data_IF_894081604767
#
_entry.id   IF_894081604767
#
_cell.length_a   1.000
_cell.length_b   1.000
_cell.length_c   1.000
_cell.angle_alpha   90.00
_cell.angle_beta   90.00
_cell.angle_gamma   90.00
#
_symmetry.space_group_name_H-M   'P 1'
#
loop_
_entity.id
_entity.type
_entity.pdbx_description
1 polymer ?
#
# COMPACT_ATOMS: atom_id res chain seq x y z
N UNK A 1 31.68 -21.81 -18.47
CA UNK A 1 30.07 -21.94 -18.61
C UNK A 1 29.53 -23.26 -18.19
N UNK A 2 30.15 -24.01 -17.50
CA UNK A 2 29.66 -25.54 -17.13
C UNK A 2 29.19 -25.05 -15.69
N UNK A 3 29.02 -24.33 -15.13
CA UNK A 3 29.02 -24.22 -13.77
C UNK A 3 27.20 -23.07 -13.74
N UNK A 4 26.92 -22.35 -14.95
CA UNK A 4 25.75 -21.72 -14.91
C UNK A 4 25.06 -22.94 -15.41
N UNK A 5 25.38 -24.13 -16.02
CA UNK A 5 24.29 -25.03 -16.46
C UNK A 5 24.00 -25.63 -15.56
N UNK A 6 24.97 -26.56 -14.33
CA UNK A 6 24.31 -27.27 -13.35
C UNK A 6 23.07 -26.51 -12.14
N UNK A 7 23.09 -25.38 -12.92
CA UNK A 7 22.37 -24.29 -11.45
C UNK A 7 21.50 -24.15 -12.42
N UNK A 8 20.72 -24.53 -13.54
CA UNK A 8 19.69 -24.50 -14.60
C UNK A 8 18.69 -25.34 -13.29
N UNK A 9 17.47 -24.81 -13.21
CA UNK A 9 16.45 -25.62 -12.85
C UNK A 9 15.39 -26.11 -13.76
N UNK A 10 15.20 -27.74 -13.57
CA UNK A 10 14.26 -28.84 -13.93
C UNK A 10 12.85 -28.28 -14.05
N UNK A 11 12.60 -27.39 -13.21
CA UNK A 11 11.44 -27.04 -12.42
C UNK A 11 11.04 -25.62 -12.59
N UNK A 12 9.20 -24.97 -13.15
CA UNK A 12 9.15 -23.82 -12.71
C UNK A 12 9.78 -23.01 -11.77
N UNK A 13 9.00 -24.31 -10.66
CA UNK A 13 9.41 -23.31 -9.36
C UNK A 13 11.17 -23.31 -8.39
N UNK A 14 11.94 -24.05 -9.48
CA UNK A 14 13.36 -23.86 -9.25
C UNK A 14 13.76 -22.74 -10.05
N UNK A 15 13.16 -22.27 -11.04
CA UNK A 15 13.48 -21.31 -11.66
C UNK A 15 13.15 -19.87 -10.66
N UNK A 16 12.49 -19.67 -10.49
CA UNK A 16 11.33 -19.07 -9.39
C UNK A 16 12.98 -18.76 -8.26
N UNK A 17 12.88 -19.83 -7.25
CA UNK A 17 13.32 -20.26 -6.21
C UNK A 17 15.70 -19.49 -6.42
N UNK A 18 15.56 -20.02 -7.95
CA UNK A 18 16.73 -19.34 -7.99
C UNK A 18 16.98 -17.59 -8.16
N UNK A 19 15.71 -17.66 -9.10
CA UNK A 19 15.87 -16.19 -9.37
C UNK A 19 15.84 -14.97 -8.32
N UNK A 20 15.03 -15.60 -7.17
CA UNK A 20 14.99 -15.25 -6.33
C UNK A 20 15.89 -15.58 -4.89
N UNK A 21 16.69 -15.82 -5.08
CA UNK A 21 18.55 -16.02 -4.10
C UNK A 21 19.15 -15.31 -4.76
N UNK A 22 18.93 -15.06 -6.32
CA UNK A 22 19.99 -13.87 -6.87
C UNK A 22 19.78 -12.66 -6.54
N UNK A 23 18.16 -12.32 -6.56
CA UNK A 23 17.63 -10.88 -5.83
C UNK A 23 17.98 -10.73 -4.47
N UNK A 24 17.70 -11.59 -3.56
CA UNK A 24 17.91 -11.56 -2.37
C UNK A 24 19.42 -11.36 -2.16
N UNK A 25 20.41 -12.20 -2.84
CA UNK A 25 21.81 -12.68 -2.38
C UNK A 25 22.47 -10.81 -3.10
N UNK A 26 22.57 -11.02 -4.43
CA UNK A 26 22.62 -9.38 -4.86
C UNK A 26 22.18 -8.09 -4.61
N UNK A 27 20.94 -7.87 -3.97
CA UNK A 27 20.75 -6.92 -2.95
C UNK A 27 21.52 -6.57 -1.69
N UNK A 28 21.21 -7.77 -1.26
CA UNK A 28 22.11 -7.85 0.27
C UNK A 28 23.49 -7.72 0.17
N UNK A 29 24.45 -7.74 -1.20
CA UNK A 29 25.80 -8.23 -1.29
C UNK A 29 26.14 -6.24 -1.71
N UNK A 30 24.98 -6.15 -2.09
CA UNK A 30 24.90 -4.11 -2.22
C UNK A 30 24.68 -3.35 -1.39
N UNK A 31 23.68 -3.60 -0.42
CA UNK A 31 23.06 -3.26 0.46
C UNK A 31 22.92 -4.15 2.02
N UNK A 32 23.67 -3.99 2.79
CA UNK A 32 23.82 -4.93 3.75
C UNK A 32 22.74 -4.61 4.68
N UNK A 33 22.07 -3.58 4.89
CA UNK A 33 21.02 -3.39 5.66
C UNK A 33 19.76 -3.34 4.97
N UNK A 34 19.49 -3.94 3.75
CA UNK A 34 18.64 -5.38 3.37
C UNK A 34 18.48 -6.59 4.18
N UNK A 35 19.55 -7.22 4.59
CA UNK A 35 19.31 -7.91 5.67
C UNK A 35 19.57 -8.16 7.02
N UNK A 36 19.35 -7.06 7.24
CA UNK A 36 18.78 -6.77 8.75
C UNK A 36 17.67 -6.61 9.40
N UNK A 37 17.28 -6.81 10.07
CA UNK A 37 16.22 -7.02 11.22
C UNK A 37 15.28 -5.79 10.62
N UNK A 38 15.82 -4.61 10.55
CA UNK A 38 14.74 -3.04 9.88
C UNK A 38 14.82 -3.09 9.01
N UNK A 39 15.61 -3.55 7.73
CA UNK A 39 15.52 -3.75 6.48
C UNK A 39 14.38 -4.84 5.41
N UNK A 40 14.46 -6.06 6.42
CA UNK A 40 13.20 -7.20 6.31
C UNK A 40 12.05 -6.17 6.62
N UNK A 41 11.78 -5.81 7.76
CA UNK A 41 10.50 -5.34 8.26
C UNK A 41 10.16 -4.07 7.33
N UNK A 42 10.93 -3.35 7.10
CA UNK A 42 10.96 -2.59 6.36
C UNK A 42 10.54 -2.85 4.96
N UNK A 43 10.73 -4.06 3.98
CA UNK A 43 10.24 -4.61 3.08
C UNK A 43 9.06 -5.18 3.14
N UNK A 44 8.32 -5.96 4.04
CA UNK A 44 7.51 -6.76 4.38
C UNK A 44 6.34 -5.68 4.53
N UNK A 45 6.66 -4.19 5.18
CA UNK A 45 5.29 -3.52 5.52
C UNK A 45 5.42 -2.90 4.18
N UNK A 46 6.23 -2.31 3.56
CA UNK A 46 6.01 -1.81 2.19
C UNK A 46 5.25 -2.52 1.39
N UNK A 47 5.59 -3.92 1.16
CA UNK A 47 5.24 -5.16 0.37
C UNK A 47 3.35 -5.24 0.81
N UNK A 48 3.18 -5.11 2.13
CA UNK A 48 1.74 -5.38 3.17
C UNK A 48 1.15 -3.98 2.30
N UNK A 49 1.24 -3.03 2.29
CA UNK A 49 -0.10 -2.14 1.87
C UNK A 49 -0.30 -2.23 0.58
N UNK A 50 0.88 -2.63 -0.63
CA UNK A 50 0.74 -3.10 -1.73
C UNK A 50 -0.02 -4.05 -1.85
N UNK A 51 -0.34 -4.99 -1.23
CA UNK A 51 -0.81 -6.37 -1.00
C UNK A 51 -1.93 -6.13 -0.50
N UNK A 52 -2.38 -5.10 0.22
CA UNK A 52 -3.99 -5.18 0.64
C UNK A 52 -4.83 -4.26 -0.34
N UNK A 53 -4.08 -3.45 -0.90
CA UNK A 53 -4.85 -2.83 -1.90
C UNK A 53 -4.48 -3.61 -3.29
N UNK A 54 -3.92 -4.43 -3.43
CA UNK A 54 -4.49 -5.64 -4.61
C UNK A 54 -5.58 -6.43 -4.09
N UNK A 55 -5.82 -6.91 -2.77
CA UNK A 55 -6.97 -7.41 -2.29
C UNK A 55 -7.62 -6.69 -2.50
N UNK A 56 -7.71 -5.27 -2.46
CA UNK A 56 -8.74 -4.08 -2.29
C UNK A 56 -9.65 -4.17 -3.61
N UNK A 57 -8.67 -4.24 -4.97
CA UNK A 57 -9.24 -4.08 -5.98
C UNK A 57 -9.17 -5.42 -7.09
N UNK A 58 -9.43 -6.31 -6.37
CA UNK A 58 -9.43 -7.72 -6.83
C UNK A 58 -10.48 -7.84 -7.29
N UNK A 59 -11.60 -7.12 -6.75
CA UNK A 59 -13.42 -7.37 -7.13
C UNK A 59 -13.65 -6.61 -8.62
N UNK A 60 -12.91 -5.18 -8.20
CA UNK A 60 -13.23 -5.08 -9.65
C UNK A 60 -12.45 -5.45 -10.82
N UNK A 61 -11.22 -5.63 -10.83
CA UNK A 61 -10.81 -6.20 -12.03
C UNK A 61 -11.29 -7.80 -12.38
N UNK A 62 -11.78 -8.32 -11.27
CA UNK A 62 -12.73 -9.60 -11.57
C UNK A 62 -13.88 -9.41 -12.33
N UNK A 63 -14.61 -7.99 -12.32
CA UNK A 63 -15.64 -7.55 -12.96
C UNK A 63 -15.59 -7.24 -14.37
N UNK A 64 -14.35 -7.22 -14.45
CA UNK A 64 -13.39 -6.84 -15.60
C UNK A 64 -13.48 -4.65 -15.92
N UNK A 65 -13.17 -4.65 -14.95
CA UNK A 65 -13.31 -2.86 -14.60
C UNK A 65 -11.69 -2.53 -14.13
N UNK A 66 -11.55 -1.39 -14.51
CA UNK A 66 -10.57 -0.68 -13.89
C UNK A 66 -10.82 0.76 -12.77
N UNK A 67 -9.74 0.41 -11.91
CA UNK A 67 -10.03 1.61 -11.09
C UNK A 67 -8.11 2.30 -10.97
N UNK A 68 -8.03 3.01 -11.81
CA UNK A 68 -6.56 4.12 -11.51
C UNK A 68 -6.97 5.17 -10.31
N UNK A 69 -8.10 5.34 -9.65
CA UNK A 69 -8.37 6.47 -8.48
C UNK A 69 -7.84 5.96 -7.45
N UNK A 70 -7.76 4.31 -7.26
CA UNK A 70 -7.30 3.99 -5.80
C UNK A 70 -6.20 4.61 -5.57
N UNK A 71 -5.19 5.16 -6.47
CA UNK A 71 -3.74 5.75 -5.98
C UNK A 71 -3.81 7.10 -5.48
N UNK A 72 -4.45 7.66 -5.98
CA UNK A 72 -5.02 8.98 -5.32
C UNK A 72 -5.98 9.40 -3.80
N UNK A 73 -7.04 8.01 -3.95
CA UNK A 73 -7.47 7.97 -2.88
C UNK A 73 -6.75 7.36 -1.79
N UNK A 74 -5.68 6.23 -1.70
CA UNK A 74 -4.82 6.29 -0.45
C UNK A 74 -4.15 7.63 -0.61
N UNK A 75 -3.55 8.19 -1.19
CA UNK A 75 -3.08 9.69 -0.88
C UNK A 75 -3.99 10.57 -0.58
N UNK A 76 -4.88 10.59 -0.28
CA UNK A 76 -5.83 11.45 0.08
C UNK A 76 -6.11 11.03 1.68
N UNK A 77 -6.50 9.78 1.51
CA UNK A 77 -6.80 9.12 2.79
C UNK A 77 -5.46 9.53 3.89
N UNK A 78 -4.62 8.94 3.77
CA UNK A 78 -3.35 8.94 4.30
C UNK A 78 -2.94 10.57 5.03
N UNK A 79 -3.11 11.54 4.22
CA UNK A 79 -3.10 12.88 3.94
C UNK A 79 -3.83 12.91 5.00
N UNK A 80 -5.20 13.19 5.17
CA UNK A 80 -5.91 13.24 5.88
C UNK A 80 -6.47 12.89 7.19
N UNK A 81 -5.76 11.18 7.06
CA UNK A 81 -5.40 11.15 8.64
C UNK A 81 -4.43 11.81 9.30
N UNK A 82 -3.34 11.66 8.69
CA UNK A 82 -2.04 12.26 9.44
C UNK A 82 -2.44 13.81 9.43
N UNK A 83 -3.29 14.60 9.24
CA UNK A 83 -3.65 15.85 9.30
C UNK A 83 -4.73 15.83 10.67
N UNK A 84 -5.45 14.84 10.71
CA UNK A 84 -6.17 15.02 11.78
C UNK A 84 -5.38 14.22 12.97
N UNK A 85 -5.12 13.23 13.45
CA UNK A 85 -3.88 12.68 14.15
C UNK A 85 -2.94 13.81 14.66
N UNK A 86 -2.22 14.35 13.94
CA UNK A 86 -1.26 15.42 13.98
C UNK A 86 -1.96 16.44 15.19
N UNK A 87 -3.38 17.10 14.63
CA UNK A 87 -4.17 18.18 15.28
C UNK A 87 -4.35 17.46 16.44
N UNK A 88 -4.68 16.06 16.64
CA UNK A 88 -5.52 15.79 18.11
C UNK A 88 -4.49 14.67 18.60
N UNK A 89 -3.62 15.16 19.25
CA UNK A 89 -2.70 14.21 19.63
C UNK A 89 -3.07 12.97 20.51
N UNK A 90 -4.71 12.97 21.39
CA UNK A 90 -5.13 12.17 22.43
C UNK A 90 -5.66 11.55 21.65
N UNK A 91 -5.65 11.06 19.89
CA UNK A 91 -6.62 10.57 18.82
C UNK A 91 -5.44 9.04 18.70
N UNK A 92 -6.54 7.81 18.76
CA UNK A 92 -5.93 6.50 19.21
C UNK A 92 -6.26 6.23 17.88
N UNK A 93 -5.11 4.64 17.33
CA UNK A 93 -5.73 4.02 16.33
C UNK A 93 -6.87 4.07 15.75
N UNK A 94 -7.97 3.57 16.69
CA UNK A 94 -9.05 3.34 16.22
C UNK A 94 -9.93 4.45 15.54
N UNK A 95 -9.65 5.61 15.68
CA UNK A 95 -10.25 7.08 15.15
C UNK A 95 -9.36 7.08 13.70
N UNK A 96 -7.91 6.88 13.72
CA UNK A 96 -7.32 7.01 12.18
C UNK A 96 -7.65 5.87 11.70
N UNK A 97 -8.46 4.95 11.96
CA UNK A 97 -8.73 3.52 10.95
C UNK A 97 -10.32 4.07 10.61
N UNK A 98 -11.13 4.42 11.45
CA UNK A 98 -12.24 5.11 10.66
C UNK A 98 -12.28 5.91 9.45
N UNK A 99 -11.51 7.24 10.02
CA UNK A 99 -11.58 8.45 8.95
C UNK A 99 -11.39 7.97 7.65
N UNK A 100 -10.30 6.90 7.48
CA UNK A 100 -9.92 6.29 5.97
C UNK A 100 -11.00 5.19 4.98
N UNK A 101 -11.31 4.41 5.37
CA UNK A 101 -13.03 3.89 4.90
C UNK A 101 -13.66 4.84 4.88
N UNK A 102 -13.76 5.72 5.46
CA UNK A 102 -15.38 6.39 5.38
C UNK A 102 -14.90 7.00 3.79
N UNK A 103 -13.80 7.91 3.84
CA UNK A 103 -13.01 9.01 2.50
C UNK A 103 -13.09 7.98 1.12
N UNK A 104 -12.48 6.41 1.57
CA UNK A 104 -12.62 5.35 0.55
C UNK A 104 -13.90 5.06 0.18
N UNK A 105 -14.66 4.98 0.87
CA UNK A 105 -16.41 4.26 0.40
C UNK A 105 -17.00 5.38 -0.25
N UNK A 106 -16.57 7.11 0.35
CA UNK A 106 -17.56 8.08 -0.47
C UNK A 106 -17.15 8.26 -2.09
N UNK A 107 -15.32 8.03 -2.02
CA UNK A 107 -14.96 7.68 -3.70
C UNK A 107 -15.89 6.89 -4.36
N UNK A 108 -15.58 5.59 -3.29
CA UNK A 108 -16.19 4.31 -4.36
C UNK A 108 -17.69 5.01 -4.62
N UNK A 109 -18.12 5.14 -3.89
CA UNK A 109 -19.64 5.37 -4.26
C UNK A 109 -19.81 6.67 -5.56
N UNK A 110 -18.85 7.13 -5.64
CA UNK A 110 -18.83 8.22 -6.29
C UNK A 110 -18.70 7.65 -7.63
N UNK A 111 -17.48 6.71 -7.80
CA UNK A 111 -17.32 6.43 -8.89
C UNK A 111 -18.40 4.96 -9.50
N UNK A 112 -18.99 4.21 -8.37
CA UNK A 112 -20.14 3.39 -8.60
C UNK A 112 -21.38 3.96 -9.31
N UNK A 113 -21.43 4.88 -9.17
CA UNK A 113 -23.01 5.90 -9.01
C UNK A 113 -22.44 6.14 -10.81
N UNK A 114 -21.25 7.04 -11.03
CA UNK A 114 -21.22 6.91 -12.44
C UNK A 114 -20.98 6.15 -13.09
N UNK A 115 -20.47 4.91 -12.82
CA UNK A 115 -20.15 4.04 -13.42
C UNK A 115 -21.67 3.14 -13.94
N UNK A 116 -22.24 2.71 -12.39
CA UNK A 116 -23.88 1.76 -12.65
C UNK A 116 -25.21 2.81 -12.94
N UNK A 117 -25.43 4.05 -12.35
CA UNK A 117 -25.96 4.80 -13.11
C UNK A 117 -26.11 5.43 -13.93
N UNK A 118 -24.72 6.39 -14.46
CA UNK A 118 -24.56 6.94 -16.01
C UNK A 118 -24.26 6.57 -17.07
N UNK A 119 -24.11 4.56 -16.98
CA UNK A 119 -23.41 3.78 -17.85
C UNK A 119 -22.05 4.29 -18.61
N UNK A 120 -21.12 4.72 -17.52
CA UNK A 120 -20.08 5.73 -18.24
C UNK A 120 -19.37 4.59 -18.16
N UNK A 121 -17.69 4.53 -18.97
CA UNK A 121 -16.83 3.63 -19.24
C UNK A 121 -16.45 4.06 -17.44
N UNK A 122 -15.57 2.94 -16.96
CA UNK A 122 -14.94 2.70 -15.78
C UNK A 122 -13.60 3.13 -15.84
N UNK A 123 -12.66 3.22 -16.98
CA UNK A 123 -11.45 3.82 -17.27
C UNK A 123 -11.50 5.51 -17.10
N UNK A 124 -12.62 5.92 -17.67
CA UNK A 124 -12.83 7.04 -17.89
C UNK A 124 -13.14 8.00 -16.41
N UNK A 125 -14.91 7.44 -16.14
CA UNK A 125 -14.65 8.06 -14.90
C UNK A 125 -13.80 7.98 -13.61
N UNK A 126 -12.49 6.79 -13.46
CA UNK A 126 -11.30 6.66 -12.79
C UNK A 126 -10.55 7.15 -13.05
N UNK A 127 -10.04 7.24 -14.35
CA UNK A 127 -8.92 8.39 -14.43
C UNK A 127 -9.68 10.07 -14.34
N UNK A 128 -10.40 10.37 -14.33
CA UNK A 128 -11.33 11.60 -14.03
C UNK A 128 -11.28 11.88 -12.53
N UNK A 129 -11.70 10.49 -11.75
CA UNK A 129 -11.58 10.58 -10.13
C UNK A 129 -10.12 11.01 -9.53
N UNK A 130 -9.48 10.30 -10.60
CA UNK A 130 -7.66 10.18 -10.04
C UNK A 130 -7.28 11.83 -10.13
N UNK A 131 -7.53 12.73 -11.04
CA UNK A 131 -7.02 13.61 -11.13
C UNK A 131 -7.82 14.90 -10.25
N UNK A 132 -9.25 14.60 -9.91
CA UNK A 132 -9.66 15.21 -9.04
C UNK A 132 -9.34 14.91 -7.34
N UNK A 133 -9.59 13.84 -6.91
CA UNK A 133 -8.61 13.41 -6.01
C UNK A 133 -7.10 13.88 -5.52
N UNK A 134 -6.64 13.91 -6.44
CA UNK A 134 -5.20 14.43 -6.22
C UNK A 134 -5.43 16.06 -6.73
N UNK A 135 -6.06 16.53 -7.34
CA UNK A 135 -5.83 18.12 -6.97
C UNK A 135 -6.36 18.76 -5.78
N UNK A 136 -7.30 17.87 -5.06
CA UNK A 136 -7.84 17.77 -3.87
C UNK A 136 -6.78 17.67 -2.85
N UNK A 137 -6.14 16.56 -2.99
CA UNK A 137 -4.78 16.78 -2.16
C UNK A 137 -3.89 17.99 -2.23
N UNK A 138 -3.59 18.16 -3.39
CA UNK A 138 -2.70 19.76 -3.42
C UNK A 138 -3.31 20.99 -2.70
N UNK A 139 -4.34 20.98 -3.15
CA UNK A 139 -5.27 22.13 -2.61
C UNK A 139 -5.39 21.99 -0.97
N UNK A 140 -5.91 20.73 -0.41
CA UNK A 140 -5.98 20.91 1.13
C UNK A 140 -4.63 20.21 1.93
N UNK A 141 -3.45 20.14 1.14
CA UNK A 141 -2.49 19.56 1.66
C UNK A 141 -1.59 21.20 1.80
N UNK A 142 -1.95 22.16 1.02
CA UNK A 142 -1.43 23.68 1.05
C UNK A 142 0.27 23.51 1.60
N UNK A 143 0.80 22.50 0.74
CA UNK A 143 2.41 22.07 0.86
C UNK A 143 2.57 21.90 2.13
N UNK A 144 1.85 21.42 3.56
CA UNK A 144 2.23 20.68 4.66
C UNK A 144 1.78 19.04 4.59
N UNK A 145 3.26 18.69 4.94
CA UNK A 145 3.79 16.86 5.04
C UNK A 145 3.91 16.74 6.25
N UNK A 146 3.36 15.54 6.63
CA UNK A 146 3.83 14.94 7.91
C UNK A 146 4.76 13.70 8.28
N UNK A 147 5.45 13.74 8.98
CA UNK A 147 6.54 12.31 9.47
C UNK A 147 5.29 11.51 10.52
N UNK A 148 6.41 10.56 10.14
CA UNK A 148 5.97 9.78 11.23
C UNK A 148 5.76 9.81 12.98
N UNK A 149 6.94 10.79 13.17
CA UNK A 149 7.43 10.67 14.36
C UNK A 149 6.07 12.29 14.44
N UNK A 150 5.11 12.74 14.01
CA UNK A 150 3.95 13.28 14.52
C UNK A 150 2.31 12.67 14.48
N UNK A 151 2.80 11.55 14.28
CA UNK A 151 1.74 10.34 14.77
C UNK A 151 1.37 9.93 16.07
N UNK A 152 0.19 9.78 16.27
CA UNK A 152 -0.07 9.06 17.42
C UNK A 152 0.67 7.89 17.93
N UNK A 153 1.37 7.65 19.31
CA UNK A 153 2.18 6.53 19.42
C UNK A 153 1.26 5.20 19.49
N UNK A 154 0.03 5.56 19.54
CA UNK A 154 -1.12 4.29 19.35
C UNK A 154 -0.99 3.55 17.59
N UNK A 155 -0.97 4.53 17.19
CA UNK A 155 -1.22 4.07 15.48
C UNK A 155 0.53 3.82 14.97
N UNK A 156 1.13 4.20 15.69
CA UNK A 156 3.25 4.35 15.31
C UNK A 156 2.95 2.33 15.74
N UNK A 157 2.96 2.21 16.85
CA UNK A 157 2.90 0.99 17.65
C UNK A 157 2.06 -0.52 16.78
N UNK A 158 0.62 0.25 15.59
CA UNK A 158 0.31 -0.75 14.77
C UNK A 158 1.14 -1.02 13.68
N UNK A 159 1.77 0.08 13.52
CA UNK A 159 2.55 -0.21 11.91
C UNK A 159 3.59 -0.37 12.07
N UNK A 160 4.31 -0.39 13.82
CA UNK A 160 5.73 -0.79 13.76
C UNK A 160 5.33 -2.29 14.56
N UNK A 161 4.55 -2.60 15.07
CA UNK A 161 4.21 -4.20 15.83
C UNK A 161 4.70 -5.48 14.87
N UNK A 162 5.84 -6.59 15.82
CA UNK A 162 6.04 -7.09 14.86
C UNK A 162 6.00 -8.37 15.67
N UNK A 163 5.71 -9.49 15.00
CA UNK A 163 5.22 -10.81 15.61
C UNK A 163 6.66 -11.46 15.04
N UNK A 164 6.90 -12.37 16.06
CA UNK A 164 8.77 -13.25 16.15
C UNK A 164 9.28 -12.33 15.57
N UNK A 165 9.38 -11.29 15.75
CA UNK A 165 10.28 -10.55 15.47
C UNK A 165 11.03 -9.80 14.12
N UNK A 166 10.42 -10.67 13.15
CA UNK A 166 10.16 -10.35 11.49
C UNK A 166 9.30 -9.95 11.10
N UNK A 167 7.81 -10.02 11.68
CA UNK A 167 6.79 -10.44 10.40
C UNK A 167 5.76 -9.04 11.37
N UNK A 168 5.82 -7.70 10.48
CA UNK A 168 4.87 -7.05 10.63
C UNK A 168 3.85 -7.33 10.68
N UNK A 169 2.62 -6.35 11.51
CA UNK A 169 1.14 -6.81 11.93
C UNK A 169 0.51 -6.74 10.09
N UNK A 170 0.93 -5.51 9.40
CA UNK A 170 0.17 -5.47 8.26
C UNK A 170 0.10 -6.22 7.86
N UNK A 171 2.04 -6.73 7.51
CA UNK A 171 1.81 -8.46 6.18
C UNK A 171 1.35 -9.26 7.00
N UNK A 172 0.82 -9.54 8.34
CA UNK A 172 0.41 -10.87 8.37
C UNK A 172 -1.39 -10.35 8.37
N UNK A 173 -2.10 -9.32 8.56
CA UNK A 173 -3.29 -8.67 7.85
C UNK A 173 -3.78 -9.65 6.24
N UNK A 174 -2.43 -9.19 5.04
CA UNK A 174 -2.12 -9.99 4.46
C UNK A 174 -2.29 -11.49 3.63
N UNK A 175 -1.86 -12.14 4.82
CA UNK A 175 -1.64 -13.97 4.64
C UNK A 175 -2.80 -14.77 5.12
#
# INVERSE_FOLDING_TARGET
MDFLRKLKPSSREGSLALILLVAVGGTGLINPRFLTGDGTRDLFTSTSVVALLAIGIAPIVIMRHIDLSISSTVGLTAWVVADFCAKNPDFTWVQCFIIGPVIGIAVGILNGLLVAGLRLPSLVVTLGTLYIVRGLVYVVSNSVDYNAQEMPPSLLDLGQKVFFGLLPLTFLLVI
#
